data_IF_205188972365
#
_entry.id   IF_205188972365
#
_cell.length_a   1.000
_cell.length_b   1.000
_cell.length_c   1.000
_cell.angle_alpha   90.00
_cell.angle_beta   90.00
_cell.angle_gamma   90.00
#
_symmetry.space_group_name_H-M   'P 1'
#
loop_
_entity.id
_entity.type
_entity.pdbx_description
1 polymer ?
#
# COMPACT_ATOMS: atom_id res chain seq x y z
N UNK A 1 -38.14 -62.84 -15.43
CA UNK A 1 -36.92 -62.90 -15.66
C UNK A 1 -36.89 -61.90 -16.87
N UNK A 2 -36.07 -61.02 -17.01
CA UNK A 2 -35.11 -60.10 -17.45
C UNK A 2 -35.13 -58.86 -17.52
N UNK A 3 -34.08 -58.19 -16.81
CA UNK A 3 -33.87 -56.66 -16.53
C UNK A 3 -33.40 -56.28 -18.01
N UNK A 4 -33.97 -55.17 -17.88
CA UNK A 4 -33.34 -53.90 -18.73
C UNK A 4 -33.64 -53.01 -17.77
N UNK A 5 -32.55 -52.32 -16.90
CA UNK A 5 -32.96 -51.28 -16.57
C UNK A 5 -32.30 -50.24 -17.44
N UNK A 6 -32.86 -48.82 -17.62
CA UNK A 6 -32.47 -48.09 -18.32
C UNK A 6 -31.91 -46.61 -17.21
N UNK A 7 -30.57 -46.60 -17.61
CA UNK A 7 -30.27 -45.41 -16.95
C UNK A 7 -30.58 -44.04 -17.50
N UNK A 8 -31.61 -43.39 -16.55
CA UNK A 8 -31.72 -42.14 -17.38
C UNK A 8 -30.64 -41.23 -15.97
N UNK A 9 -29.43 -40.45 -16.44
CA UNK A 9 -28.63 -39.79 -15.50
C UNK A 9 -29.28 -38.41 -16.26
N UNK A 10 -29.82 -37.97 -15.06
CA UNK A 10 -30.55 -36.51 -15.32
C UNK A 10 -29.42 -35.49 -15.72
N UNK A 11 -29.24 -34.83 -17.14
CA UNK A 11 -28.71 -33.90 -17.43
C UNK A 11 -28.69 -32.58 -16.25
N UNK A 12 -28.14 -32.36 -15.01
CA UNK A 12 -28.17 -31.26 -14.12
C UNK A 12 -27.23 -30.56 -14.41
N UNK A 13 -27.20 -29.44 -15.33
CA UNK A 13 -25.82 -28.41 -15.06
C UNK A 13 -25.50 -28.25 -14.20
N UNK A 14 -24.28 -28.62 -13.91
CA UNK A 14 -23.01 -27.88 -12.86
C UNK A 14 -22.21 -27.55 -13.25
N UNK A 15 -22.98 -26.03 -14.12
CA UNK A 15 -21.67 -25.21 -14.41
C UNK A 15 -21.48 -24.95 -13.49
N UNK A 16 -19.96 -25.34 -12.89
CA UNK A 16 -18.57 -25.61 -12.20
C UNK A 16 -18.12 -23.85 -12.96
N UNK A 17 -18.48 -23.20 -12.23
CA UNK A 17 -17.61 -22.00 -12.19
C UNK A 17 -16.20 -22.02 -11.68
N UNK A 18 -15.23 -22.28 -12.82
CA UNK A 18 -14.30 -22.46 -12.52
C UNK A 18 -13.57 -20.69 -12.12
N UNK A 19 -13.93 -21.05 -10.69
CA UNK A 19 -12.77 -20.42 -9.59
C UNK A 19 -11.51 -19.84 -10.33
N UNK A 20 -11.72 -19.60 -11.65
CA UNK A 20 -9.84 -18.87 -11.53
C UNK A 20 -9.64 -18.05 -10.47
N UNK A 21 -9.27 -18.35 -9.52
CA UNK A 21 -7.82 -17.56 -8.67
C UNK A 21 -7.58 -16.53 -10.01
N UNK A 22 -8.23 -15.29 -10.41
CA UNK A 22 -6.92 -14.55 -11.79
C UNK A 22 -5.80 -14.56 -10.88
N UNK A 23 -5.41 -15.45 -11.63
CA UNK A 23 -3.88 -15.67 -11.22
C UNK A 23 -3.16 -14.20 -11.59
N UNK A 24 -2.11 -13.73 -10.39
CA UNK A 24 -1.69 -12.56 -10.48
C UNK A 24 -0.93 -11.97 -12.04
N UNK A 25 -0.90 -12.91 -12.78
CA UNK A 25 -0.89 -12.66 -14.44
C UNK A 25 -2.28 -12.13 -15.12
N UNK A 26 -3.54 -11.99 -14.88
CA UNK A 26 -4.46 -12.27 -15.15
C UNK A 26 -5.14 -10.35 -15.25
N UNK A 27 -4.29 -9.91 -13.81
CA UNK A 27 -4.70 -8.70 -13.72
C UNK A 27 -3.82 -7.39 -15.02
N UNK A 28 -3.14 -8.12 -15.59
CA UNK A 28 -2.72 -7.21 -16.76
C UNK A 28 -3.14 -7.54 -18.05
N UNK A 29 -2.92 -6.44 -18.55
CA UNK A 29 -3.58 -7.00 -20.26
C UNK A 29 -2.62 -7.74 -20.81
N UNK A 30 -3.05 -8.32 -22.37
CA UNK A 30 -1.93 -8.81 -23.24
C UNK A 30 -0.69 -7.73 -23.57
N UNK A 31 0.70 -8.07 -23.40
CA UNK A 31 1.31 -7.58 -23.71
C UNK A 31 2.18 -6.75 -22.31
N UNK A 32 1.50 -7.31 -21.04
CA UNK A 32 1.71 -5.89 -19.85
C UNK A 32 2.85 -7.64 -18.98
N UNK A 33 3.30 -7.23 -18.39
CA UNK A 33 4.29 -8.71 -17.25
C UNK A 33 3.43 -7.21 -15.99
N UNK A 34 3.02 -8.03 -15.00
CA UNK A 34 2.68 -8.46 -13.49
C UNK A 34 4.14 -8.46 -12.72
N UNK A 35 4.38 -7.08 -11.93
CA UNK A 35 5.51 -7.35 -11.24
C UNK A 35 4.92 -6.71 -9.64
N UNK A 36 5.26 -7.38 -8.46
CA UNK A 36 4.60 -6.92 -6.72
C UNK A 36 5.63 -5.51 -6.64
N UNK A 37 5.16 -4.66 -6.40
CA UNK A 37 5.74 -3.51 -5.81
C UNK A 37 5.46 -3.19 -4.62
N UNK A 38 6.45 -2.68 -3.98
CA UNK A 38 6.12 -1.89 -2.11
C UNK A 38 5.91 -0.49 -1.72
N UNK A 39 5.14 -0.01 -1.17
CA UNK A 39 5.63 1.38 -0.83
C UNK A 39 4.87 1.47 0.33
N UNK A 40 4.41 3.24 0.49
CA UNK A 40 4.39 3.52 1.76
C UNK A 40 3.31 4.58 1.54
N UNK A 41 2.74 5.33 3.15
CA UNK A 41 1.94 6.37 2.99
C UNK A 41 3.37 7.48 2.39
N UNK A 42 3.02 8.72 1.31
CA UNK A 42 3.82 8.95 0.51
C UNK A 42 3.59 10.41 0.84
N UNK A 43 2.47 11.36 1.10
CA UNK A 43 1.75 12.47 1.00
C UNK A 43 0.68 12.90 1.85
N UNK A 44 0.51 13.57 2.89
CA UNK A 44 -0.39 14.14 2.93
C UNK A 44 -1.34 15.12 2.14
N UNK A 45 -2.59 14.71 2.03
CA UNK A 45 -2.94 16.02 1.06
C UNK A 45 -3.67 16.69 1.95
N UNK A 46 -4.29 16.27 2.66
CA UNK A 46 -5.50 17.07 3.89
C UNK A 46 -5.21 16.58 5.24
N UNK A 47 -5.46 17.62 6.12
CA UNK A 47 -5.75 16.80 7.76
C UNK A 47 -6.48 18.06 8.07
N UNK A 48 -7.45 17.80 8.88
CA UNK A 48 -8.00 18.86 10.44
C UNK A 48 -7.68 17.90 11.55
N UNK A 49 -7.44 18.42 12.63
CA UNK A 49 -7.33 18.65 13.94
C UNK A 49 -6.12 17.85 14.41
N UNK A 50 -5.64 16.55 13.51
CA UNK A 50 -4.14 16.18 13.49
C UNK A 50 -2.99 16.74 14.02
N UNK A 51 -2.40 16.39 14.92
CA UNK A 51 -1.45 16.58 15.24
C UNK A 51 0.10 15.87 15.01
N UNK A 52 1.31 16.31 14.33
CA UNK A 52 1.97 15.93 13.66
C UNK A 52 2.20 14.90 12.22
N UNK A 53 0.89 15.03 11.41
CA UNK A 53 0.39 14.28 10.47
C UNK A 53 1.54 14.11 9.98
N UNK A 54 2.40 14.39 9.50
CA UNK A 54 3.57 13.42 8.68
C UNK A 54 4.48 12.88 8.95
N UNK A 55 4.30 12.56 10.35
CA UNK A 55 4.93 10.76 10.89
C UNK A 55 3.75 10.04 10.71
N UNK A 56 3.14 9.78 9.43
CA UNK A 56 2.26 8.76 9.39
C UNK A 56 2.90 8.19 7.72
N UNK A 57 3.87 8.87 7.38
CA UNK A 57 4.53 8.54 6.38
C UNK A 57 5.84 8.39 6.04
N UNK A 58 5.87 7.13 5.29
CA UNK A 58 7.50 6.53 5.06
C UNK A 58 7.60 5.18 5.88
N UNK A 59 8.23 4.57 6.63
CA UNK A 59 8.07 3.40 7.53
C UNK A 59 8.20 3.55 8.46
N UNK A 60 7.21 2.59 8.92
CA UNK A 60 7.36 2.37 10.55
C UNK A 60 8.47 2.98 11.36
N UNK A 61 8.59 3.73 12.01
CA UNK A 61 9.77 4.61 12.79
C UNK A 61 9.69 4.42 14.26
N UNK A 62 8.18 4.51 14.69
CA UNK A 62 7.85 4.57 15.92
C UNK A 62 7.48 6.11 16.33
N UNK A 63 6.87 6.77 15.44
CA UNK A 63 6.21 8.16 15.91
C UNK A 63 5.24 8.11 15.18
N UNK A 64 4.17 8.88 15.61
CA UNK A 64 2.99 8.59 14.74
C UNK A 64 2.04 9.94 14.57
N UNK A 65 1.24 9.96 13.88
CA UNK A 65 0.16 11.27 13.94
C UNK A 65 -1.05 10.95 14.74
N UNK A 66 -0.87 12.33 15.39
CA UNK A 66 -2.03 12.01 16.33
C UNK A 66 -3.10 12.33 16.11
N UNK A 67 -4.22 11.45 16.49
CA UNK A 67 -5.44 11.76 16.73
C UNK A 67 -6.72 12.03 17.95
N UNK A 68 -6.17 13.22 18.76
CA UNK A 68 -6.93 13.00 20.06
C UNK A 68 -7.86 13.83 19.91
N UNK A 69 -9.04 14.20 19.17
CA UNK A 69 -10.39 14.68 18.88
C UNK A 69 -11.00 13.99 18.11
N UNK A 70 -11.92 14.13 18.85
CA UNK A 70 -13.47 13.52 17.88
C UNK A 70 -13.81 14.59 16.31
N UNK A 71 -12.99 14.36 15.33
CA UNK A 71 -13.83 14.89 14.08
C UNK A 71 -12.26 14.59 13.43
N UNK A 72 -10.82 14.49 14.25
CA UNK A 72 -9.42 14.28 13.27
C UNK A 72 -9.51 13.56 12.11
N UNK A 73 -9.31 14.16 11.22
CA UNK A 73 -8.73 13.13 10.18
C UNK A 73 -7.69 13.69 9.12
N UNK A 74 -6.71 12.49 8.46
CA UNK A 74 -5.65 12.87 7.23
C UNK A 74 -6.61 12.10 6.04
N UNK A 75 -5.89 12.49 5.11
CA UNK A 75 -5.96 12.15 3.79
C UNK A 75 -4.81 11.74 3.45
N UNK A 76 -3.97 10.55 3.42
CA UNK A 76 -2.94 9.78 3.02
C UNK A 76 -2.92 9.82 1.15
N UNK A 77 -2.07 9.71 0.40
CA UNK A 77 -2.18 9.54 -0.83
C UNK A 77 -0.75 8.44 -0.92
N UNK A 78 -0.48 7.21 -1.85
CA UNK A 78 0.04 6.16 -1.65
C UNK A 78 0.88 5.72 -3.17
N UNK A 79 1.17 7.27 -3.73
CA UNK A 79 1.63 7.51 -5.41
C UNK A 79 1.32 6.06 -6.15
N UNK A 80 1.16 4.95 -5.91
CA UNK A 80 0.40 3.72 -6.56
C UNK A 80 -0.69 3.47 -6.18
N UNK A 81 -1.24 2.98 -6.84
CA UNK A 81 -2.79 2.58 -6.57
C UNK A 81 -2.63 0.58 -5.97
N UNK A 82 -3.06 0.56 -4.31
CA UNK A 82 -3.20 -0.58 -4.53
C UNK A 82 -4.60 -1.04 -4.89
N UNK A 83 -4.65 -2.22 -5.43
CA UNK A 83 -5.60 -3.32 -6.20
C UNK A 83 -6.51 -3.51 -5.40
N UNK A 84 -7.66 -3.44 -5.79
CA UNK A 84 -9.01 -4.48 -4.91
C UNK A 84 -8.37 -5.83 -5.29
N UNK A 85 -8.62 -6.28 -3.51
CA UNK A 85 -8.49 -7.49 -3.09
C UNK A 85 -6.61 -7.95 -2.39
N UNK A 86 -5.99 -6.72 -2.70
CA UNK A 86 -4.45 -6.44 -2.38
C UNK A 86 -4.22 -6.11 -1.57
N UNK A 87 -3.39 -6.43 -0.48
CA UNK A 87 -3.21 -5.72 1.22
C UNK A 87 -2.33 -4.46 1.10
N UNK A 88 -2.63 -4.06 2.60
CA UNK A 88 -1.97 -2.77 2.86
C UNK A 88 -2.08 -2.77 4.87
N UNK A 89 -1.13 -2.02 5.20
CA UNK A 89 -0.95 -2.63 6.51
C UNK A 89 -0.73 -0.98 7.32
N UNK A 90 -1.58 -1.39 8.35
CA UNK A 90 -1.44 0.45 9.12
C UNK A 90 -0.99 -0.49 10.40
N UNK A 91 0.13 0.37 11.11
CA UNK A 91 0.73 0.70 11.80
C UNK A 91 0.70 1.64 12.96
N UNK A 92 -0.44 1.62 14.10
CA UNK A 92 -1.26 2.17 14.96
C UNK A 92 -0.68 1.89 16.23
N UNK A 93 -1.37 2.80 17.41
CA UNK A 93 -1.90 2.23 18.67
C UNK A 93 -2.69 3.09 19.51
N UNK A 94 -3.32 2.95 20.77
CA UNK A 94 -3.79 4.01 21.22
C UNK A 94 -3.14 4.58 21.84
N UNK A 95 -3.09 5.71 22.10
CA UNK A 95 -2.30 6.97 22.27
C UNK A 95 -2.09 6.94 24.18
N UNK A 96 -0.44 6.62 24.63
CA UNK A 96 0.02 6.22 26.02
C UNK A 96 -0.92 6.91 26.74
N UNK A 97 -1.32 6.43 28.09
CA UNK A 97 -2.16 6.88 29.30
C UNK A 97 -3.55 7.30 28.70
N UNK A 98 -4.11 6.62 27.39
CA UNK A 98 -5.59 7.46 27.52
C UNK A 98 -6.23 5.61 27.92
N UNK A 99 -7.18 6.39 28.60
CA UNK A 99 -8.45 5.39 28.91
C UNK A 99 -9.33 4.93 28.20
N UNK A 100 -9.78 3.32 28.14
CA UNK A 100 -10.84 3.17 27.12
C UNK A 100 -10.42 2.33 25.90
N UNK A 101 -10.93 2.52 25.30
CA UNK A 101 -11.03 1.70 23.71
C UNK A 101 -10.93 3.09 22.71
N UNK A 102 -9.59 2.84 21.90
CA UNK A 102 -10.00 3.94 20.85
C UNK A 102 -10.02 2.97 19.61
N UNK A 103 -10.55 3.85 19.00
CA UNK A 103 -11.32 3.37 17.61
C UNK A 103 -10.87 4.00 16.21
N UNK A 104 -9.69 3.38 15.02
CA UNK A 104 -9.35 4.14 14.06
C UNK A 104 -10.40 3.84 13.49
N UNK A 105 -10.81 4.64 12.53
CA UNK A 105 -12.20 4.73 11.32
C UNK A 105 -11.22 5.05 10.06
N UNK A 106 -11.40 4.48 9.25
CA UNK A 106 -10.77 4.51 8.06
C UNK A 106 -11.89 4.45 6.61
N UNK A 107 -11.33 5.20 5.61
CA UNK A 107 -11.78 5.11 4.07
C UNK A 107 -11.48 5.08 3.18
N UNK A 108 -11.48 4.21 2.21
CA UNK A 108 -10.32 3.73 0.64
C UNK A 108 -11.06 4.67 -0.41
N UNK A 109 -10.64 5.25 -1.29
CA UNK A 109 -10.82 5.93 -2.50
C UNK A 109 -9.79 5.98 -3.82
N UNK A 110 -10.27 6.01 -5.16
CA UNK A 110 -9.10 6.24 -5.90
C UNK A 110 -9.06 7.69 -6.31
N UNK A 111 -10.19 8.32 -6.13
CA UNK A 111 -10.14 10.05 -6.47
C UNK A 111 -10.08 10.60 -4.93
N UNK A 112 -9.87 11.43 -4.92
CA UNK A 112 -10.08 12.49 -3.42
C UNK A 112 -11.41 12.96 -3.60
N UNK A 113 -12.46 12.83 -2.45
CA UNK A 113 -13.46 13.33 -2.16
C UNK A 113 -14.48 11.86 -2.49
N UNK A 114 -14.08 10.95 -3.16
CA UNK A 114 -15.46 9.57 -3.32
C UNK A 114 -14.62 8.47 -2.76
N UNK A 115 -14.94 8.66 -1.23
CA UNK A 115 -14.64 7.75 -0.35
C UNK A 115 -15.47 6.45 -0.05
N UNK A 116 -15.32 5.54 -0.15
CA UNK A 116 -15.78 4.29 0.40
C UNK A 116 -16.67 4.19 1.70
N UNK A 117 -17.67 3.47 1.73
CA UNK A 117 -17.95 3.11 3.02
C UNK A 117 -17.31 3.08 4.51
N UNK A 118 -17.27 3.62 5.34
CA UNK A 118 -16.03 3.64 6.56
C UNK A 118 -16.18 2.07 7.14
N UNK A 119 -14.38 1.89 7.54
CA UNK A 119 -14.41 0.38 8.24
C UNK A 119 -13.44 1.23 9.28
N UNK A 120 -13.85 0.16 10.31
CA UNK A 120 -13.06 0.52 11.54
C UNK A 120 -12.35 -0.89 12.44
N UNK A 121 -11.34 -0.22 13.14
CA UNK A 121 -10.58 -1.69 13.88
C UNK A 121 -10.20 -0.45 15.57
N UNK A 122 -10.25 -1.48 16.80
CA UNK A 122 -10.29 -0.93 17.98
C UNK A 122 -9.14 -1.84 18.75
N UNK A 123 -8.43 -0.53 19.74
CA UNK A 123 -7.16 -1.43 20.18
C UNK A 123 -7.37 -0.56 21.47
N UNK A 124 -6.51 -1.04 22.82
CA UNK A 124 -6.13 -0.68 23.82
C UNK A 124 -4.55 -1.25 24.42
N UNK A 125 -3.79 -1.50 23.11
CA UNK A 125 -2.81 -1.21 22.98
C UNK A 125 -1.65 -0.16 22.84
N UNK A 126 -1.01 0.20 23.41
CA UNK A 126 -0.11 1.16 23.80
C UNK A 126 1.18 1.14 23.59
N UNK A 127 1.51 0.05 22.57
CA UNK A 127 2.40 -0.16 21.72
C UNK A 127 1.98 0.11 19.86
N UNK A 128 2.77 0.20 19.28
CA UNK A 128 2.46 0.40 17.85
C UNK A 128 2.29 -0.99 17.30
N UNK A 129 1.13 -1.51 17.20
CA UNK A 129 1.14 -2.94 16.33
C UNK A 129 0.69 -2.55 15.20
N UNK A 130 0.82 -3.78 14.32
CA UNK A 130 0.75 -3.66 12.93
C UNK A 130 -0.76 -4.39 12.38
N UNK A 131 -1.62 -3.72 11.79
CA UNK A 131 -2.83 -4.80 11.05
C UNK A 131 -2.95 -4.74 9.82
N UNK A 132 -2.66 -6.13 9.46
CA UNK A 132 -2.85 -5.99 7.95
C UNK A 132 -4.65 -5.97 7.29
N UNK A 133 -4.30 -5.58 5.91
CA UNK A 133 -6.01 -5.13 5.77
C UNK A 133 -6.02 -5.60 4.19
N UNK A 134 -7.57 -5.74 3.87
CA UNK A 134 -7.37 -6.19 2.48
C UNK A 134 -8.49 -5.05 1.59
N UNK A 135 -7.43 -4.21 0.46
CA UNK A 135 -8.53 -2.95 -0.19
C UNK A 135 -9.80 -4.03 -0.58
N UNK A 136 -11.04 -3.26 -0.34
CA UNK A 136 -11.73 -3.75 -0.98
C UNK A 136 -12.27 -2.69 -2.44
N UNK A 137 -11.61 -1.62 -2.87
CA UNK A 137 -11.53 -1.41 -4.15
C UNK A 137 -10.27 -0.83 -4.46
N UNK A 138 -9.72 -0.32 -5.81
CA UNK A 138 -9.16 0.36 -6.19
C UNK A 138 -8.69 1.46 -5.16
N UNK A 139 -7.51 1.44 -4.99
CA UNK A 139 -7.26 2.38 -3.43
C UNK A 139 -5.72 3.25 -3.77
N UNK A 140 -6.01 4.17 -3.61
CA UNK A 140 -4.78 5.92 -4.16
C UNK A 140 -5.08 6.54 -3.14
N UNK A 141 -6.17 6.60 -2.48
CA UNK A 141 -6.17 7.64 -0.95
C UNK A 141 -6.94 6.77 0.03
N UNK A 142 -6.38 6.87 0.93
CA UNK A 142 -6.91 6.46 2.78
C UNK A 142 -7.13 7.69 3.40
N UNK A 143 -8.40 8.04 4.05
CA UNK A 143 -8.71 8.80 4.86
C UNK A 143 -9.03 8.07 6.24
N UNK A 144 -7.86 8.56 7.02
CA UNK A 144 -7.94 7.66 8.58
C UNK A 144 -8.82 8.87 9.59
N UNK A 145 -9.43 8.41 10.45
CA UNK A 145 -10.00 9.34 11.16
C UNK A 145 -10.80 8.92 12.67
N UNK A 146 -10.84 10.14 13.53
CA UNK A 146 -11.14 9.81 15.00
C UNK A 146 -13.05 10.33 14.90
N UNK A 147 -13.83 9.02 15.61
CA UNK A 147 -14.89 9.48 15.18
C UNK A 147 -15.49 9.16 16.92
N UNK A 148 -14.89 8.59 17.68
CA UNK A 148 -15.65 8.36 19.41
C UNK A 148 -14.66 9.11 20.36
N UNK A 149 -13.39 10.13 20.25
CA UNK A 149 -12.84 10.84 20.89
C UNK A 149 -11.76 10.12 21.88
N UNK A 150 -11.34 8.86 21.31
CA UNK A 150 -10.60 8.65 22.29
C UNK A 150 -9.32 8.20 21.67
N UNK A 151 -7.96 8.57 21.96
CA UNK A 151 -7.10 8.74 21.21
C UNK A 151 -6.36 8.17 20.65
N UNK A 152 -5.82 7.74 19.28
CA UNK A 152 -4.51 7.17 19.03
C UNK A 152 -3.44 7.53 18.13
N UNK A 153 -3.17 7.17 18.20
CA UNK A 153 -1.48 7.78 16.95
C UNK A 153 -1.43 6.38 16.11
N UNK A 154 -1.35 6.65 14.27
CA UNK A 154 -0.40 5.76 13.39
C UNK A 154 0.47 6.73 12.96
N UNK A 155 1.58 5.65 12.89
CA UNK A 155 2.87 5.17 12.48
C UNK A 155 3.10 5.49 11.21
N UNK A 156 2.56 4.53 10.59
CA UNK A 156 2.66 4.03 9.31
C UNK A 156 1.57 3.27 8.66
N UNK A 157 1.12 4.02 7.29
CA UNK A 157 0.40 3.06 6.28
C UNK A 157 1.49 2.00 5.09
N UNK A 158 1.89 1.11 4.84
CA UNK A 158 2.53 0.66 3.91
C UNK A 158 1.67 -0.44 2.70
N UNK A 159 2.40 -0.83 1.76
CA UNK A 159 1.44 -1.48 0.74
C UNK A 159 2.52 -2.75 0.12
N UNK A 160 1.20 -3.98 -0.12
CA UNK A 160 2.38 -4.15 -1.05
C UNK A 160 0.89 -4.62 -2.59
N UNK A 161 1.35 -3.90 -3.43
CA UNK A 161 0.21 -4.10 -4.92
C UNK A 161 0.93 -4.07 -5.79
N UNK A 162 0.52 -5.07 -7.09
CA UNK A 162 0.45 -5.43 -8.49
C UNK A 162 0.80 -4.25 -9.51
N UNK A 163 2.07 -3.86 -9.83
CA UNK A 163 1.63 -2.77 -11.12
C UNK A 163 2.05 -3.77 -12.32
N UNK A 164 1.17 -3.22 -13.74
CA UNK A 164 1.04 -3.91 -15.13
C UNK A 164 2.15 -3.07 -15.34
N UNK A 165 3.30 -2.89 -15.95
CA UNK A 165 4.62 -2.58 -17.09
C UNK A 165 4.32 -3.31 -18.32
N UNK A 166 4.74 -2.72 -19.31
CA UNK A 166 4.51 -2.92 -20.83
C UNK A 166 5.71 -3.39 -20.65
N UNK A 167 5.22 -4.48 -21.56
CA UNK A 167 6.71 -5.64 -22.08
C UNK A 167 7.60 -5.08 -23.39
N UNK A 168 8.18 -3.58 -23.63
CA UNK A 168 8.12 -3.51 -24.52
C UNK A 168 9.48 -3.67 -24.70
N UNK A 169 10.39 -4.07 -24.07
CA UNK A 169 11.74 -4.90 -23.95
C UNK A 169 12.32 -5.20 -25.50
N UNK A 170 12.43 -4.81 -26.29
CA UNK A 170 13.39 -5.32 -27.26
C UNK A 170 14.45 -5.97 -26.78
N UNK A 171 15.43 -7.56 -27.83
CA UNK A 171 16.08 -7.86 -27.04
C UNK A 171 17.36 -7.18 -26.42
N UNK A 172 17.74 -7.42 -25.13
CA UNK A 172 18.73 -6.96 -24.46
C UNK A 172 18.87 -5.81 -23.51
N UNK A 173 17.00 -5.52 -23.51
CA UNK A 173 17.15 -4.53 -22.54
C UNK A 173 16.13 -5.16 -21.25
N UNK A 174 16.30 -4.70 -20.40
CA UNK A 174 15.81 -5.64 -19.17
C UNK A 174 14.46 -4.16 -18.68
N UNK A 175 13.75 -5.34 -17.78
CA UNK A 175 12.31 -4.35 -17.38
C UNK A 175 12.50 -3.58 -15.64
N UNK A 176 12.28 -2.72 -16.19
CA UNK A 176 13.09 -1.60 -14.93
C UNK A 176 11.19 -1.31 -14.05
N UNK A 177 11.60 -1.40 -12.22
CA UNK A 177 10.25 -1.18 -11.71
C UNK A 177 10.08 0.63 -11.35
N UNK A 178 9.25 1.41 -12.46
CA UNK A 178 8.97 2.62 -11.90
C UNK A 178 7.77 2.63 -10.48
N UNK A 179 8.09 2.54 -9.38
CA UNK A 179 7.55 2.68 -8.41
C UNK A 179 7.41 3.54 -7.67
N UNK A 180 6.43 4.49 -6.93
CA UNK A 180 6.25 5.58 -6.50
C UNK A 180 6.96 6.17 -5.75
N UNK A 181 7.32 5.20 -4.82
CA UNK A 181 8.26 5.46 -3.34
C UNK A 181 10.02 5.38 -3.79
N UNK A 182 10.29 4.81 -5.10
CA UNK A 182 11.36 4.23 -5.48
C UNK A 182 12.15 3.24 -4.72
N UNK A 183 10.84 2.35 -4.01
CA UNK A 183 11.43 1.23 -2.91
C UNK A 183 10.52 0.14 -3.01
N UNK A 184 12.03 -0.75 -2.45
CA UNK A 184 13.21 -1.00 -2.12
C UNK A 184 13.70 -0.83 -3.77
N UNK A 185 14.93 -0.32 -4.11
CA UNK A 185 15.56 -0.65 -4.96
C UNK A 185 15.90 -2.11 -5.07
N UNK A 186 15.23 -2.79 -6.10
CA UNK A 186 15.66 -4.28 -6.07
C UNK A 186 16.85 -4.63 -6.11
N UNK A 187 16.85 -6.14 -6.27
CA UNK A 187 18.33 -6.41 -6.72
C UNK A 187 19.15 -6.30 -7.97
N UNK A 188 20.08 -5.58 -8.11
CA UNK A 188 20.51 -4.74 -9.17
C UNK A 188 20.20 -3.03 -9.73
N UNK A 189 19.62 -2.95 -8.39
CA UNK A 189 18.95 -1.41 -8.61
C UNK A 189 19.73 -0.68 -7.27
N UNK A 190 21.13 -1.51 -7.03
CA UNK A 190 22.42 -0.71 -6.03
C UNK A 190 23.37 -1.38 -6.09
N UNK A 191 24.33 -1.15 -5.58
CA UNK A 191 25.71 -1.59 -5.65
C UNK A 191 26.60 -1.21 -4.46
N UNK A 192 26.80 -2.31 -3.34
CA UNK A 192 27.47 -2.35 -2.01
C UNK A 192 27.13 -0.79 -1.44
N UNK A 193 25.86 -0.10 -1.57
CA UNK A 193 24.57 1.07 -0.49
C UNK A 193 24.51 0.09 0.23
N UNK A 194 24.96 0.26 1.61
CA UNK A 194 23.99 -0.10 2.75
C UNK A 194 23.02 0.48 2.91
N UNK A 195 21.90 -0.17 3.97
CA UNK A 195 20.21 0.17 3.87
C UNK A 195 20.07 1.30 2.31
N UNK A 196 20.54 1.03 1.12
CA UNK A 196 19.84 1.45 0.31
C UNK A 196 18.12 1.55 -0.39
N UNK A 197 17.81 0.83 0.72
CA UNK A 197 15.87 1.40 1.16
C UNK A 197 15.63 2.38 1.74
N UNK A 198 16.61 2.81 1.77
CA UNK A 198 16.18 4.15 3.35
C UNK A 198 16.59 5.47 2.12
N UNK A 199 17.60 5.67 1.12
CA UNK A 199 17.66 6.35 0.09
C UNK A 199 16.22 7.26 -0.25
N UNK A 200 14.94 6.55 -0.37
CA UNK A 200 14.08 6.86 -1.16
C UNK A 200 12.45 6.86 -0.10
N UNK A 201 11.77 8.00 -0.65
CA UNK A 201 10.61 8.15 0.64
C UNK A 201 10.55 9.28 1.14
N UNK A 202 9.68 9.81 2.46
CA UNK A 202 9.71 10.86 3.39
C UNK A 202 11.25 11.29 3.38
N UNK A 203 11.77 12.40 3.49
CA UNK A 203 12.91 12.68 4.69
C UNK A 203 12.38 12.03 6.05
N UNK A 204 12.95 11.28 6.87
CA UNK A 204 12.67 10.87 7.87
C UNK A 204 14.05 11.03 8.47
N UNK A 205 15.48 11.63 8.08
CA UNK A 205 16.83 11.24 8.67
C UNK A 205 17.30 9.95 8.96
N UNK A 206 16.43 8.75 8.08
CA UNK A 206 17.64 7.61 8.04
C UNK A 206 17.85 7.92 6.19
N UNK A 207 19.03 6.93 6.15
CA UNK A 207 20.08 7.31 5.44
C UNK A 207 20.51 6.04 4.51
N UNK A 208 20.85 5.77 3.34
CA UNK A 208 21.96 4.76 2.76
C UNK A 208 23.44 5.51 2.96
N UNK A 209 24.20 4.18 3.00
CA UNK A 209 25.45 4.54 3.31
C UNK A 209 26.35 4.21 1.82
N UNK A 210 27.22 5.27 1.40
CA UNK A 210 28.14 4.81 0.41
C UNK A 210 29.47 5.01 0.96
N UNK A 211 30.16 3.85 1.24
CA UNK A 211 31.67 3.64 2.01
C UNK A 211 32.50 3.56 0.97
N UNK A 212 32.27 2.65 0.34
CA UNK A 212 33.44 1.97 -0.75
C UNK A 212 33.34 2.53 -2.57
N UNK A 213 34.56 2.32 -2.94
CA UNK A 213 34.70 2.82 -4.53
C UNK A 213 33.62 2.01 -5.22
N UNK A 214 32.85 2.50 -6.03
CA UNK A 214 31.69 2.14 -6.79
C UNK A 214 30.50 1.99 -6.64
N UNK A 215 30.26 2.62 -4.97
CA UNK A 215 28.94 2.36 -4.81
C UNK A 215 28.22 3.17 -5.52
N UNK A 216 27.04 2.79 -5.88
CA UNK A 216 25.40 3.71 -6.53
C UNK A 216 24.31 2.95 -6.10
N UNK A 217 23.49 3.85 -6.77
CA UNK A 217 21.51 3.71 -6.68
C UNK A 217 21.19 4.11 -7.36
N UNK A 218 20.31 3.26 -8.46
CA UNK A 218 18.67 4.17 -9.27
C UNK A 218 18.02 4.38 -8.37
N UNK A 219 17.85 5.58 -8.68
CA UNK A 219 15.96 6.10 -8.17
C UNK A 219 15.05 6.09 -9.61
N UNK A 220 14.01 5.60 -9.70
CA UNK A 220 13.45 5.31 -10.70
C UNK A 220 12.09 6.62 -10.02
N UNK A 221 12.23 7.75 -10.40
CA UNK A 221 10.66 8.56 -10.54
C UNK A 221 9.30 7.67 -11.54
N UNK A 222 7.94 8.71 -10.54
CA UNK A 222 6.98 8.53 -10.88
C UNK A 222 6.75 9.22 -12.02
N UNK A 223 7.57 10.07 -12.40
CA UNK A 223 7.22 11.09 -13.60
C UNK A 223 8.34 11.33 -14.01
N UNK A 224 8.65 11.50 -15.31
CA UNK A 224 10.24 11.97 -16.04
C UNK A 224 10.05 13.93 -15.47
N UNK A 225 11.32 14.31 -14.82
CA UNK A 225 11.33 15.36 -14.87
C UNK A 225 12.05 15.95 -15.81
N UNK A 226 11.60 17.13 -16.30
CA UNK A 226 11.61 18.08 -17.27
C UNK A 226 12.94 18.97 -17.34
N UNK A 227 13.70 18.70 -18.40
CA UNK A 227 14.95 19.26 -18.39
C UNK A 227 14.71 20.59 -17.88
N UNK A 228 15.91 21.22 -16.87
CA UNK A 228 16.04 22.69 -16.15
C UNK A 228 15.01 22.76 -15.23
N UNK A 229 14.13 21.55 -15.06
CA UNK A 229 13.24 22.15 -13.90
C UNK A 229 14.14 21.67 -12.35
N UNK A 230 13.95 22.58 -11.43
CA UNK A 230 14.75 22.18 -10.20
C UNK A 230 13.60 20.78 -9.67
N UNK A 231 14.44 20.15 -9.38
CA UNK A 231 13.54 18.58 -8.49
C UNK A 231 14.88 18.77 -7.04
#
# INVERSE_FOLDING_TARGET
MLNYKRAIFSLLGGILALLFELSVYGQCGPGKKAMPIQGTGSIVTQNVGVELPENILGNPDGTGAQFHDNGDYIVVDFIDTILAGQSYVITWRQSPSTSGTSTLYWREALEVGTYMAPRSITTTNEQFASVILTANSDTRYLRLYNSNGIDFEVDAVTYTTTKCFSDDCGGNMYLQILSGNALPPGAGEHHNVDNAGEIAGVPDGKYGIFDSNGDWVILNFPYTVPAGQQY
#
